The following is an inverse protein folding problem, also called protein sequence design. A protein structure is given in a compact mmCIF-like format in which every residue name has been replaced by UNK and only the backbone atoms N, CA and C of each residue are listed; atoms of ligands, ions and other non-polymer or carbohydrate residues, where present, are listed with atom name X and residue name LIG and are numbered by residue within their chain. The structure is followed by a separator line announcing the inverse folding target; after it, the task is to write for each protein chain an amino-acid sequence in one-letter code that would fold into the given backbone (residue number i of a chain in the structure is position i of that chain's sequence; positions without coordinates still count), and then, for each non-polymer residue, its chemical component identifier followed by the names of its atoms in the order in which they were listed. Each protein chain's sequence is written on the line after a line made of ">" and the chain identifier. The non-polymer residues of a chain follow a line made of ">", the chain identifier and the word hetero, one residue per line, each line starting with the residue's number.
data_IF_793402793887
#
_entry.id   IF_793402793887
#
_cell.length_a   1.000
_cell.length_b   1.000
_cell.length_c   1.000
_cell.angle_alpha   90.00
_cell.angle_beta   90.00
_cell.angle_gamma   90.00
#
_symmetry.space_group_name_H-M   'P 1'
#
loop_
_entity.id
_entity.type
_entity.pdbx_description
1 polymer ?
#
# COMPACT_ATOMS: atom_id res chain seq x y z
N UNK A 1 -10.55 10.01 -7.04
CA UNK A 1 -10.02 11.03 -6.97
C UNK A 1 -8.72 9.80 -7.01
N UNK A 2 -7.43 10.87 -6.39
CA UNK A 2 -6.09 10.57 -6.90
C UNK A 2 -5.50 10.08 -5.53
N UNK A 3 -4.30 9.60 -5.06
CA UNK A 3 -3.44 9.41 -3.76
C UNK A 3 -2.45 9.28 -4.23
N UNK A 4 -2.11 9.73 -3.14
CA UNK A 4 0.01 9.37 -3.00
C UNK A 4 0.35 8.62 -2.52
N UNK A 5 1.31 7.13 -3.09
CA UNK A 5 1.70 6.04 -2.04
C UNK A 5 2.99 6.43 -2.14
N UNK A 6 3.65 6.07 -0.82
CA UNK A 6 5.07 6.23 -0.36
C UNK A 6 5.16 5.10 0.38
N UNK A 7 6.42 4.50 -0.04
CA UNK A 7 7.07 3.46 0.66
C UNK A 7 8.45 3.31 0.80
N UNK A 8 8.72 2.66 2.41
CA UNK A 8 9.88 2.09 2.81
C UNK A 8 11.02 1.18 1.27
N UNK A 9 10.43 0.85 1.11
CA UNK A 9 10.43 -0.26 -0.59
C UNK A 9 10.21 0.57 -1.72
N UNK A 10 11.41 0.18 -2.67
CA UNK A 10 11.22 0.83 -3.83
C UNK A 10 11.77 -0.27 -5.04
N UNK A 11 11.26 -0.69 -6.41
CA UNK A 11 11.62 -1.62 -7.07
C UNK A 11 11.35 -0.96 -8.74
N UNK A 12 12.74 -0.80 -8.74
CA UNK A 12 13.16 -0.24 -10.02
C UNK A 12 12.27 -0.95 -11.60
N UNK A 13 11.20 0.20 -12.02
CA UNK A 13 10.89 -0.17 -13.23
C UNK A 13 9.56 -0.99 -13.04
N UNK A 14 9.06 -0.83 -11.47
CA UNK A 14 7.75 -1.39 -11.67
C UNK A 14 6.94 -0.92 -9.86
N UNK A 15 7.68 -0.65 -9.15
CA UNK A 15 7.07 0.52 -8.05
C UNK A 15 8.09 1.49 -7.54
N UNK A 16 8.06 2.71 -7.63
CA UNK A 16 9.04 3.54 -7.45
C UNK A 16 8.10 4.71 -6.70
N UNK A 17 8.15 4.70 -5.20
CA UNK A 17 7.69 5.56 -4.55
C UNK A 17 8.43 7.00 -4.48
N UNK A 18 7.78 8.10 -4.43
CA UNK A 18 6.22 8.58 -4.32
C UNK A 18 5.50 8.17 -5.38
N UNK A 19 4.45 7.41 -5.82
CA UNK A 19 3.81 7.14 -6.48
C UNK A 19 2.19 7.35 -6.94
N UNK A 20 1.54 8.08 -7.69
CA UNK A 20 0.39 8.91 -7.56
C UNK A 20 -0.81 7.62 -7.95
N UNK A 21 -1.71 7.17 -7.68
CA UNK A 21 -2.68 6.05 -8.03
C UNK A 21 -3.91 6.72 -8.01
N UNK A 22 -4.75 6.69 -9.37
CA UNK A 22 -6.10 7.15 -9.06
C UNK A 22 -7.42 5.68 -8.46
N UNK A 23 -8.03 6.50 -8.24
CA UNK A 23 -8.80 5.37 -7.34
C UNK A 23 -10.41 6.01 -7.90
N UNK A 24 -11.25 5.12 -8.34
CA UNK A 24 -13.11 5.07 -8.38
C UNK A 24 -13.84 5.35 -7.84
N UNK A 25 -14.08 6.33 -7.65
CA UNK A 25 -15.34 7.20 -6.53
C UNK A 25 -16.56 6.41 -6.80
N UNK A 26 -17.27 5.79 -5.94
CA UNK A 26 -17.50 6.37 -4.72
C UNK A 26 -16.69 4.93 -3.74
N UNK A 27 -15.89 3.89 -4.15
CA UNK A 27 -15.09 2.79 -3.33
C UNK A 27 -13.96 3.02 -3.58
N UNK A 28 -13.28 4.30 -3.10
CA UNK A 28 -11.59 4.91 -2.94
C UNK A 28 -12.03 4.33 -1.11
N UNK A 29 -11.25 3.19 -1.28
CA UNK A 29 -10.83 2.78 0.48
C UNK A 29 -9.28 2.10 0.18
N UNK A 30 -8.92 1.85 1.47
CA UNK A 30 -7.43 1.16 1.29
C UNK A 30 -7.37 0.00 1.43
N UNK A 31 -8.48 -1.30 1.43
CA UNK A 31 -8.48 -2.31 0.10
C UNK A 31 -8.26 -1.90 -1.17
N UNK A 32 -8.86 -1.20 -1.66
CA UNK A 32 -8.96 -0.91 -3.15
C UNK A 32 -7.53 -0.33 -3.62
N UNK A 33 -6.92 0.09 -3.15
CA UNK A 33 -5.39 0.98 -3.01
C UNK A 33 -4.70 -0.14 -2.74
N UNK A 34 -4.61 -1.04 -2.10
CA UNK A 34 -4.05 -2.45 -1.82
C UNK A 34 -4.31 -3.29 -2.88
N UNK A 35 -4.99 -3.83 -3.11
CA UNK A 35 -5.40 -4.54 -4.67
C UNK A 35 -4.43 -3.99 -5.60
N UNK A 36 -4.51 -2.69 -6.18
CA UNK A 36 -3.92 -1.99 -7.19
C UNK A 36 -2.08 -2.32 -6.88
N UNK A 37 -1.95 -2.25 -6.02
CA UNK A 37 -0.46 -2.16 -5.78
C UNK A 37 0.09 -3.59 -5.54
N UNK A 38 -1.08 -4.53 -5.12
CA UNK A 38 -0.72 -5.92 -5.69
C UNK A 38 -0.38 -6.14 -7.19
N UNK A 39 -1.17 -5.86 -7.72
CA UNK A 39 -1.79 -5.84 -8.96
C UNK A 39 -0.46 -5.11 -9.92
N UNK A 40 0.58 -3.58 -9.16
CA UNK A 40 1.40 -3.28 -9.54
C UNK A 40 2.59 -3.93 -9.56
N UNK A 41 2.65 -4.93 -8.22
CA UNK A 41 4.10 -5.58 -7.77
C UNK A 41 3.61 -6.38 -7.31
N UNK A 42 3.57 -7.58 -8.11
CA UNK A 42 3.48 -9.02 -7.59
C UNK A 42 4.28 -10.07 -6.75
N UNK A 43 5.51 -9.05 -6.38
CA UNK A 43 6.49 -9.34 -5.54
C UNK A 43 6.42 -8.74 -4.31
N UNK A 44 5.31 -8.79 -3.57
CA UNK A 44 4.80 -7.97 -2.76
C UNK A 44 3.37 -8.36 -2.33
N UNK A 45 3.02 -8.98 -1.23
CA UNK A 45 1.83 -9.02 -0.95
C UNK A 45 1.50 -8.36 0.03
N UNK A 46 0.49 -7.55 -0.11
CA UNK A 46 0.16 -6.18 0.18
C UNK A 46 -1.27 -6.77 0.64
N UNK A 47 -2.25 -7.72 0.36
CA UNK A 47 -2.91 -7.66 0.37
C UNK A 47 -3.69 -9.18 0.46
N UNK A 48 -3.99 -9.91 1.64
CA UNK A 48 -3.88 -11.79 1.42
C UNK A 48 -5.05 -11.63 2.06
N UNK A 49 -6.22 -12.71 1.85
CA UNK A 49 -7.47 -13.29 2.14
C UNK A 49 -8.62 -12.13 2.96
N UNK A 50 -8.62 -10.87 2.40
CA UNK A 50 -9.64 -9.51 3.08
C UNK A 50 -8.50 -9.34 4.27
N UNK A 51 -7.51 -9.73 5.02
CA UNK A 51 -6.37 -8.61 5.36
C UNK A 51 -5.59 -8.09 4.84
N UNK A 52 -4.98 -7.07 5.85
CA UNK A 52 -3.27 -6.95 5.40
C UNK A 52 -2.33 -8.12 4.92
N UNK A 53 -1.62 -7.80 3.90
CA UNK A 53 -0.68 -8.83 3.68
C UNK A 53 0.32 -8.92 4.53
N UNK A 54 1.06 -10.21 4.55
CA UNK A 54 2.41 -10.53 5.52
C UNK A 54 3.17 -9.80 5.60
N UNK A 55 3.71 -9.46 4.32
CA UNK A 55 4.95 -8.42 4.03
C UNK A 55 4.89 -6.86 4.42
N UNK A 56 3.45 -6.62 4.91
CA UNK A 56 3.02 -5.28 5.29
C UNK A 56 3.27 -5.12 6.72
N UNK A 57 4.12 -4.16 6.71
CA UNK A 57 4.70 -4.32 8.49
C UNK A 57 3.16 -3.07 9.24
N UNK A 58 2.78 -1.89 8.24
CA UNK A 58 2.25 -0.67 8.91
C UNK A 58 1.99 -0.04 7.28
N UNK A 59 0.89 0.14 7.37
CA UNK A 59 -0.01 1.61 6.72
C UNK A 59 -0.23 2.58 7.24
N UNK A 60 0.15 3.80 6.93
CA UNK A 60 -0.15 5.09 7.78
C UNK A 60 -0.95 5.87 6.21
N UNK A 61 -2.28 6.85 6.79
CA UNK A 61 -2.74 7.59 6.11
C UNK A 61 -2.77 8.99 6.76
N UNK A 62 -2.19 9.97 5.93
CA UNK A 62 -1.27 11.12 6.42
C UNK A 62 -1.13 10.93 8.08
N UNK A 63 -0.01 10.18 7.81
CA UNK A 63 1.01 9.88 9.04
C UNK A 63 0.03 9.16 10.32
N UNK A 64 -1.35 8.74 10.17
CA UNK A 64 -1.68 8.02 11.02
C UNK A 64 -1.70 6.83 10.83
N UNK A 65 -1.63 5.76 11.63
CA UNK A 65 -1.95 4.10 11.53
C UNK A 65 -3.10 3.88 11.47
N UNK A 66 -3.41 3.19 10.10
CA UNK A 66 -4.62 2.36 9.95
C UNK A 66 -4.06 0.56 9.54
N UNK A 67 -5.16 -0.45 10.53
CA UNK A 67 -5.00 -1.30 9.53
C UNK A 67 -6.31 -1.96 8.85
N UNK A 68 -7.44 -1.17 9.27
CA UNK A 68 -8.37 -1.81 8.27
C UNK A 68 -8.56 -1.40 6.76
N UNK A 69 -8.86 -2.08 6.10
CA UNK A 69 -9.21 -2.07 4.72
C UNK A 69 -10.48 -1.37 4.31
N UNK A 70 -11.41 -1.06 5.12
CA UNK A 70 -12.48 -0.58 4.73
C UNK A 70 -12.00 0.81 5.09
N UNK A 71 -11.26 1.54 5.42
CA UNK A 71 -10.78 2.56 5.89
C UNK A 71 -11.02 3.50 4.40
N UNK A 72 -11.67 4.38 4.52
CA UNK A 72 -12.11 5.42 3.21
C UNK A 72 -10.94 6.38 3.01
N UNK A 73 -10.57 6.08 1.74
CA UNK A 73 -9.26 7.39 1.39
C UNK A 73 -9.97 8.62 0.75
N UNK A 74 -9.20 9.74 1.01
CA UNK A 74 -9.96 10.70 0.32
C UNK A 74 -9.00 11.46 -1.24
N UNK A 75 -9.72 12.21 -1.79
CA UNK A 75 -8.14 13.18 -2.68
C UNK A 75 -7.18 13.98 -1.88
N UNK A 76 -6.24 13.37 -2.44
CA UNK A 76 -4.56 13.79 -2.10
C UNK A 76 -4.19 13.45 -0.80
N UNK A 77 -4.93 12.45 -0.58
CA UNK A 77 -4.50 11.76 0.66
C UNK A 77 -3.04 11.15 0.55
N UNK A 78 -1.94 10.83 1.38
CA UNK A 78 -0.72 10.10 1.20
C UNK A 78 -0.82 9.01 2.21
N UNK A 79 -0.85 7.99 1.44
CA UNK A 79 -0.64 6.60 2.19
C UNK A 79 0.64 6.21 2.26
N UNK A 80 1.51 5.91 3.36
CA UNK A 80 2.63 5.20 3.12
C UNK A 80 2.51 3.82 3.61
N UNK A 81 3.22 3.15 2.66
CA UNK A 81 3.03 1.66 2.80
C UNK A 81 4.21 0.94 3.52
N UNK A 82 4.57 0.41 4.69
CA UNK A 82 6.03 0.36 5.01
C UNK A 82 5.72 -1.33 5.31
N UNK A 83 6.78 -1.69 4.60
CA UNK A 83 7.12 -3.39 3.97
C UNK A 83 8.08 -4.11 5.10
N UNK A 84 7.36 -4.94 6.22
CA UNK A 84 8.55 -5.48 6.34
C UNK A 84 9.87 -6.48 5.73
N UNK A 85 10.65 -5.99 5.36
CA UNK A 85 11.62 -6.83 4.60
C UNK A 85 12.09 -7.95 5.76
N UNK A 86 11.71 -9.05 5.67
CA UNK A 86 12.77 -9.87 6.30
C UNK A 86 14.41 -10.00 6.41
N UNK A 87 14.77 -10.28 7.55
CA UNK A 87 16.00 -10.16 7.49
C UNK A 87 16.60 -11.30 6.64
N UNK A 88 17.29 -10.94 5.27
CA UNK A 88 18.18 -11.59 4.78
C UNK A 88 19.33 -11.87 5.46
N UNK A 89 19.53 -13.09 6.10
CA UNK A 89 20.70 -13.12 6.86
C UNK A 89 19.96 -14.90 7.86
N UNK A 90 19.86 -16.13 7.09
CA UNK A 90 19.97 -17.00 8.09
C UNK A 90 20.89 -18.15 7.52
N UNK A 91 21.50 -18.29 7.52
CA UNK A 91 22.78 -19.59 7.25
C UNK A 91 24.11 -19.25 7.38
#
# INVERSE_FOLDING_TARGET
>A
MKVTVVSNMAIYGVFEPPVKIELEEPKATLRKLLEVLTDLCESVEFISDDEVGSDVQAILVNEKEYQYLNTPLNADDIVQVIIEMAPLGGG
#
